data_IF_067292181192
#
_entry.id   IF_067292181192
#
_cell.length_a   1.000
_cell.length_b   1.000
_cell.length_c   1.000
_cell.angle_alpha   90.00
_cell.angle_beta   90.00
_cell.angle_gamma   90.00
#
_symmetry.space_group_name_H-M   'P 1'
#
loop_
_entity.id
_entity.type
_entity.pdbx_description
1 polymer ?
#
# COMPACT_ATOMS: atom_id res chain seq x y z
N UNK A 1 4.34 -15.92 -28.72
CA UNK A 1 4.04 -15.61 -28.60
C UNK A 1 4.08 -15.70 -28.39
N UNK A 2 3.60 -15.80 -28.28
CA UNK A 2 3.48 -15.16 -27.48
C UNK A 2 3.29 -14.79 -27.42
N UNK A 3 3.31 -14.80 -27.51
CA UNK A 3 3.14 -14.12 -26.84
C UNK A 3 2.34 -14.25 -26.54
N UNK A 4 2.21 -14.33 -27.02
CA UNK A 4 1.20 -14.41 -25.95
C UNK A 4 0.71 -14.96 -25.13
N UNK A 5 1.30 -15.57 -24.39
CA UNK A 5 1.74 -16.24 -22.74
C UNK A 5 2.13 -15.56 -22.42
N UNK A 6 3.40 -14.72 -22.71
CA UNK A 6 4.09 -13.63 -21.72
C UNK A 6 3.00 -12.98 -21.57
N UNK A 7 2.46 -12.04 -22.57
CA UNK A 7 1.30 -10.95 -21.98
C UNK A 7 0.30 -11.46 -21.69
N UNK A 8 -0.33 -12.77 -21.81
CA UNK A 8 -1.16 -13.04 -20.87
C UNK A 8 -0.73 -12.78 -19.59
N UNK A 9 0.61 -13.56 -18.73
CA UNK A 9 0.73 -13.44 -17.42
C UNK A 9 0.94 -12.04 -16.98
N UNK A 10 1.40 -11.38 -17.94
CA UNK A 10 1.57 -9.80 -17.66
C UNK A 10 0.33 -8.77 -17.23
N UNK A 11 -0.60 -9.18 -18.11
CA UNK A 11 -2.07 -9.48 -18.21
C UNK A 11 -2.78 -9.81 -16.97
N UNK A 12 -2.28 -10.91 -16.09
CA UNK A 12 -2.88 -11.00 -15.02
C UNK A 12 -2.50 -10.48 -13.59
N UNK A 13 -1.26 -10.11 -14.24
CA UNK A 13 -0.96 -9.30 -12.96
C UNK A 13 -1.10 -8.30 -12.50
N UNK A 14 -1.72 -7.30 -13.62
CA UNK A 14 -2.48 -6.21 -14.06
C UNK A 14 -3.81 -6.39 -13.24
N UNK A 15 -4.09 -7.28 -12.93
CA UNK A 15 -5.94 -7.44 -12.79
C UNK A 15 -6.22 -7.18 -11.06
N UNK A 16 -5.03 -7.83 -10.67
CA UNK A 16 -4.88 -7.77 -9.20
C UNK A 16 -3.25 -7.74 -8.28
N UNK A 17 -3.63 -7.40 -7.11
CA UNK A 17 -2.33 -7.75 -6.38
C UNK A 17 -3.40 -8.63 -5.46
N UNK A 18 -2.27 -9.15 -4.87
CA UNK A 18 -2.81 -9.93 -3.96
C UNK A 18 -3.46 -8.92 -2.62
N UNK A 19 -4.26 -9.47 -1.97
CA UNK A 19 -4.54 -8.82 -0.44
C UNK A 19 -3.34 -8.88 0.30
N UNK A 20 -2.89 -7.46 1.14
CA UNK A 20 -2.58 -6.89 2.48
C UNK A 20 -3.22 -6.63 3.56
N UNK A 21 -2.64 -7.15 4.49
CA UNK A 21 -3.31 -6.87 5.79
C UNK A 21 -2.16 -6.08 6.72
N UNK A 22 -2.26 -5.70 7.28
CA UNK A 22 -1.26 -4.57 7.72
C UNK A 22 -1.29 -4.16 9.50
N UNK A 23 -0.72 -4.58 10.15
CA UNK A 23 -0.94 -4.31 11.67
C UNK A 23 0.01 -3.25 12.51
N UNK A 24 0.12 -2.54 12.68
CA UNK A 24 1.26 -1.26 13.37
C UNK A 24 0.61 -0.46 14.53
N UNK A 25 1.86 0.09 15.03
CA UNK A 25 1.67 0.74 16.52
C UNK A 25 1.73 1.97 16.27
N UNK A 26 0.68 2.78 17.06
CA UNK A 26 0.92 4.15 17.00
C UNK A 26 2.44 4.73 18.05
N UNK A 27 3.22 5.37 16.99
CA UNK A 27 4.27 5.76 18.17
C UNK A 27 5.49 5.00 17.32
N UNK A 28 5.45 4.09 16.48
CA UNK A 28 6.81 3.47 16.12
C UNK A 28 6.37 3.99 14.37
N UNK A 29 7.85 4.11 13.99
CA UNK A 29 7.91 4.00 12.39
C UNK A 29 7.32 2.63 11.90
N UNK A 30 6.50 2.81 10.76
CA UNK A 30 6.25 1.74 9.87
C UNK A 30 6.90 1.73 8.82
N UNK A 31 6.94 0.36 8.26
CA UNK A 31 7.35 -0.02 6.68
C UNK A 31 6.70 -1.02 6.42
N UNK A 32 6.48 -1.03 5.16
CA UNK A 32 5.56 -2.18 4.25
C UNK A 32 5.97 -2.49 3.04
N UNK A 33 6.44 -3.27 2.99
CA UNK A 33 7.26 -3.87 1.34
C UNK A 33 6.24 -4.66 1.18
N UNK A 34 5.87 -4.60 -0.09
CA UNK A 34 4.76 -4.89 -1.22
C UNK A 34 5.72 -5.30 -2.16
N UNK A 35 5.90 -6.96 -2.64
CA UNK A 35 6.51 -7.07 -3.62
C UNK A 35 5.97 -7.12 -4.86
N UNK A 36 6.65 -6.64 -5.64
CA UNK A 36 5.79 -6.37 -7.35
C UNK A 36 6.75 -7.78 -8.31
N UNK A 37 5.82 -8.38 -8.82
CA UNK A 37 6.97 -9.42 -9.88
C UNK A 37 5.81 -9.37 -10.41
N UNK A 38 7.13 -10.07 -12.06
CA UNK A 38 6.13 -9.86 -13.25
C UNK A 38 5.62 -11.46 -13.18
N UNK A 39 5.04 -11.32 -14.16
CA UNK A 39 4.52 -12.91 -14.42
C UNK A 39 4.98 -14.02 -14.49
N UNK A 40 6.58 -13.82 -15.01
CA UNK A 40 7.51 -15.18 -14.89
C UNK A 40 8.15 -15.15 -13.54
N UNK A 41 7.46 -14.78 -12.44
CA UNK A 41 8.02 -14.82 -10.95
C UNK A 41 9.22 -13.73 -10.72
N UNK A 42 10.23 -12.89 -11.81
CA UNK A 42 10.90 -12.20 -11.49
C UNK A 42 10.98 -10.93 -11.13
N UNK A 43 11.53 -10.01 -10.68
CA UNK A 43 11.52 -8.83 -10.02
C UNK A 43 10.84 -7.64 -11.26
N UNK A 44 10.01 -7.17 -10.62
CA UNK A 44 9.67 -5.53 -12.00
C UNK A 44 11.04 -4.91 -11.48
N UNK A 45 11.00 -4.39 -12.70
CA UNK A 45 12.19 -3.60 -12.78
C UNK A 45 11.14 -2.14 -12.15
N UNK A 46 11.90 -1.51 -11.40
CA UNK A 46 11.19 0.52 -10.67
C UNK A 46 11.02 1.01 -12.21
N UNK A 47 12.09 1.04 -13.26
CA UNK A 47 11.24 1.71 -14.12
C UNK A 47 10.15 1.40 -14.92
N UNK A 48 10.02 0.49 -14.71
CA UNK A 48 8.36 -0.01 -15.42
C UNK A 48 6.93 0.54 -14.24
N UNK A 49 7.27 1.33 -13.22
CA UNK A 49 6.33 1.85 -12.30
C UNK A 49 6.50 3.14 -12.39
N UNK A 50 5.44 4.13 -12.88
CA UNK A 50 5.51 5.40 -12.84
C UNK A 50 5.12 5.83 -11.20
N UNK A 51 4.08 5.49 -10.61
CA UNK A 51 3.64 5.98 -9.93
C UNK A 51 3.01 4.70 -8.27
N UNK A 52 3.31 5.19 -7.46
CA UNK A 52 2.50 3.70 -6.38
C UNK A 52 2.15 4.64 -5.53
N UNK A 53 0.57 4.57 -4.88
CA UNK A 53 -0.04 4.80 -3.82
C UNK A 53 -1.10 3.89 -3.15
N UNK A 54 -0.83 4.61 -1.86
CA UNK A 54 -1.94 3.56 -0.43
C UNK A 54 -2.67 4.81 -0.34
N UNK A 55 -3.95 4.41 0.17
CA UNK A 55 -4.74 5.20 0.66
C UNK A 55 -5.63 4.57 1.97
N UNK A 56 -5.65 4.62 3.17
CA UNK A 56 -6.20 4.47 4.25
C UNK A 56 -7.25 5.24 4.75
N UNK A 57 -8.95 3.87 4.34
CA UNK A 57 -10.11 4.89 4.58
C UNK A 57 -10.38 4.11 6.10
N UNK A 58 -11.63 5.15 6.78
CA UNK A 58 -12.50 4.29 8.29
C UNK A 58 -13.35 3.58 7.45
N UNK A 59 -13.71 2.92 6.73
CA UNK A 59 -14.50 2.20 6.31
C UNK A 59 -14.58 1.49 4.66
N UNK A 60 -14.31 0.75 3.90
CA UNK A 60 -13.97 -0.29 2.87
C UNK A 60 -14.89 1.65 1.85
N UNK A 61 -16.28 1.98 1.82
CA UNK A 61 -16.77 2.44 0.92
C UNK A 61 -16.67 4.22 1.39
N UNK A 62 -15.88 4.62 1.97
CA UNK A 62 -16.22 5.80 2.44
C UNK A 62 -14.76 6.55 1.85
N UNK A 63 -15.49 7.80 1.50
CA UNK A 63 -14.90 8.83 1.07
C UNK A 63 -13.93 9.49 1.98
N UNK A 64 -13.70 9.42 3.19
CA UNK A 64 -12.73 9.50 4.17
C UNK A 64 -11.29 9.00 4.17
N UNK A 65 -10.47 10.29 3.98
CA UNK A 65 -9.38 9.30 3.77
C UNK A 65 -8.32 9.50 4.97
N UNK A 66 -7.89 8.66 5.88
CA UNK A 66 -7.50 8.50 7.10
C UNK A 66 -6.16 9.23 6.92
N UNK A 67 -5.21 8.06 5.90
CA UNK A 67 -3.51 8.60 5.10
C UNK A 67 -3.59 8.38 4.06
N UNK A 68 -2.95 8.94 3.51
CA UNK A 68 -2.41 8.06 2.16
C UNK A 68 -0.59 8.18 1.88
N UNK A 69 -0.29 7.13 1.77
CA UNK A 69 1.29 6.97 0.73
C UNK A 69 0.99 7.26 -0.52
N UNK A 70 2.30 8.12 -1.23
CA UNK A 70 2.46 8.18 -2.67
C UNK A 70 4.06 8.64 -2.98
N UNK A 71 3.89 7.87 -3.87
CA UNK A 71 5.46 8.15 -4.21
C UNK A 71 5.70 9.91 -4.69
N UNK A 72 4.71 10.53 -5.00
CA UNK A 72 4.91 11.61 -5.15
C UNK A 72 4.67 12.92 -3.95
N UNK A 73 4.51 12.22 -3.24
CA UNK A 73 4.29 13.30 -1.59
C UNK A 73 5.73 13.96 -1.51
N UNK A 74 5.74 14.74 -0.93
CA UNK A 74 6.83 15.24 0.07
C UNK A 74 6.44 15.77 1.39
N UNK A 75 7.46 14.87 2.08
CA UNK A 75 8.21 14.03 1.74
C UNK A 75 7.80 12.82 1.11
N UNK A 76 8.67 11.78 1.14
CA UNK A 76 8.27 10.78 0.09
C UNK A 76 7.82 9.86 0.80
N UNK A 77 6.78 9.28 0.81
CA UNK A 77 6.42 8.22 2.21
C UNK A 77 5.83 6.66 1.21
N UNK A 78 6.60 6.71 -0.09
CA UNK A 78 6.48 5.31 -0.91
C UNK A 78 7.55 5.49 -1.57
N UNK A 79 8.55 4.13 -2.10
CA UNK A 79 9.77 4.02 -2.47
C UNK A 79 9.73 2.91 -3.48
N UNK A 80 9.50 2.99 -4.81
CA UNK A 80 9.91 2.10 -5.78
C UNK A 80 11.13 1.58 -5.95
N UNK A 81 11.44 0.08 -5.62
CA UNK A 81 12.54 -0.20 -6.28
C UNK A 81 12.67 -1.67 -7.11
N UNK A 82 13.29 -2.27 -7.85
CA UNK A 82 13.21 -3.43 -8.23
C UNK A 82 12.93 -4.58 -7.02
N UNK A 83 11.66 -4.84 -7.86
CA UNK A 83 10.72 -5.86 -7.18
C UNK A 83 9.91 -5.25 -6.09
N UNK A 84 9.94 -4.13 -5.43
CA UNK A 84 9.11 -4.01 -4.49
C UNK A 84 8.53 -2.47 -4.42
N UNK A 85 7.65 -1.95 -3.38
CA UNK A 85 7.58 -0.83 -3.49
C UNK A 85 7.31 -0.84 -1.65
N UNK A 86 7.99 -0.02 -1.10
CA UNK A 86 8.01 0.08 0.46
C UNK A 86 7.37 1.53 0.41
N UNK A 87 6.08 1.20 1.32
CA UNK A 87 5.58 2.25 1.94
C UNK A 87 5.56 2.77 3.62
N UNK A 88 6.39 4.15 3.94
CA UNK A 88 7.13 4.37 5.10
C UNK A 88 5.90 5.17 5.90
N UNK A 89 5.89 5.17 6.88
CA UNK A 89 5.49 6.36 7.97
C UNK A 89 6.38 6.38 9.36
N UNK A 90 6.89 7.75 9.79
CA UNK A 90 7.69 7.61 10.85
C UNK A 90 6.73 7.95 12.07
N UNK A 91 7.99 7.57 13.07
CA UNK A 91 6.83 7.75 14.28
C UNK A 91 5.72 8.38 14.80
N UNK A 92 6.31 9.67 14.38
CA UNK A 92 5.27 11.24 14.36
C UNK A 92 3.95 10.80 13.71
N UNK A 93 4.16 10.51 12.48
CA UNK A 93 3.00 10.50 11.91
C UNK A 93 1.89 9.19 12.18
N UNK A 94 2.72 7.76 12.82
CA UNK A 94 1.85 6.87 13.49
C UNK A 94 1.86 7.27 14.73
N UNK A 95 1.72 8.38 15.48
CA UNK A 95 1.37 8.82 16.75
C UNK A 95 -0.24 9.91 16.36
N UNK A 96 0.19 10.56 15.32
CA UNK A 96 -1.19 11.48 15.08
C UNK A 96 -2.13 10.53 14.72
N UNK A 97 -1.92 8.86 13.94
CA UNK A 97 -3.58 8.73 13.64
C UNK A 97 -4.06 7.86 15.02
N UNK A 98 -3.04 8.05 16.32
CA UNK A 98 -4.32 8.03 17.60
C UNK A 98 -5.02 9.11 17.59
N UNK A 99 -4.81 10.48 17.14
CA UNK A 99 -6.11 11.83 17.21
C UNK A 99 -6.69 11.89 16.19
N UNK A 100 -6.31 11.31 15.20
CA UNK A 100 -7.40 11.47 14.26
C UNK A 100 -8.50 10.52 13.97
N UNK A 101 -7.82 9.34 14.15
CA UNK A 101 -8.99 8.47 13.87
C UNK A 101 -9.89 8.01 14.93
N UNK A 102 -11.02 7.61 14.04
CA UNK A 102 -12.08 7.31 15.21
C UNK A 102 -11.98 6.28 16.45
N UNK A 103 -12.81 6.80 17.59
CA UNK A 103 -12.23 5.58 18.82
C UNK A 103 -11.61 5.89 19.25
N UNK A 104 -11.37 5.74 20.66
CA UNK A 104 -9.90 5.81 21.30
C UNK A 104 -9.26 3.92 22.06
N UNK A 105 -10.39 3.06 21.29
CA UNK A 105 -9.88 1.36 21.38
C UNK A 105 -8.48 0.94 21.51
N UNK A 106 -7.88 -0.01 21.81
CA UNK A 106 -6.77 -0.62 22.03
C UNK A 106 -6.23 -0.40 20.73
N UNK A 107 -7.43 -0.91 19.26
CA UNK A 107 -6.92 -1.61 18.39
C UNK A 107 -8.06 -0.78 17.57
N UNK A 108 -7.88 0.34 16.50
CA UNK A 108 -8.18 0.93 15.40
C UNK A 108 -8.38 0.48 14.47
N UNK A 109 -9.75 -0.32 13.92
CA UNK A 109 -9.60 -1.00 12.41
C UNK A 109 -10.12 -0.01 11.14
N UNK A 110 -8.97 0.14 10.48
CA UNK A 110 -8.73 0.79 9.03
C UNK A 110 -9.31 -0.06 7.98
N UNK A 111 -9.17 0.23 6.41
CA UNK A 111 -9.05 -0.64 5.23
C UNK A 111 -8.14 0.07 4.38
N UNK A 112 -7.83 -0.50 3.43
CA UNK A 112 -6.37 0.22 3.01
C UNK A 112 -6.11 -0.23 1.18
N UNK A 113 -6.08 0.80 0.32
CA UNK A 113 -5.97 -0.42 -0.93
C UNK A 113 -4.85 0.39 -1.44
N UNK A 114 -4.03 -0.30 -2.11
CA UNK A 114 -2.82 -0.22 -2.93
C UNK A 114 -3.12 0.20 -4.19
N UNK A 115 -2.63 0.93 -5.16
CA UNK A 115 -2.48 1.57 -6.26
C UNK A 115 -1.48 1.74 -7.07
N UNK A 116 -1.07 0.81 -8.36
CA UNK A 116 0.53 0.88 -8.63
C UNK A 116 0.43 1.14 -10.15
N UNK A 117 0.63 2.27 -10.89
CA UNK A 117 0.68 2.49 -11.86
C UNK A 117 1.54 2.50 -12.74
N UNK A 118 1.91 1.43 -14.05
CA UNK A 118 2.83 1.52 -14.99
C UNK A 118 3.33 2.04 -15.79
N UNK A 119 4.44 2.14 -16.53
CA UNK A 119 4.61 3.29 -17.70
C UNK A 119 3.63 3.45 -18.70
N UNK A 120 2.96 2.44 -18.92
CA UNK A 120 1.78 1.66 -20.03
C UNK A 120 0.53 3.10 -19.35
N UNK A 121 1.06 3.30 -18.16
CA UNK A 121 -0.49 4.53 -17.22
C UNK A 121 -1.87 3.21 -17.13
N UNK A 122 -1.25 1.55 -17.22
CA UNK A 122 -1.97 1.38 -16.55
C UNK A 122 -1.96 0.54 -14.95
N UNK A 123 -2.81 0.51 -14.18
CA UNK A 123 -3.14 0.89 -12.85
C UNK A 123 -3.50 -0.88 -12.34
N UNK A 124 -2.66 -1.54 -11.54
CA UNK A 124 -2.67 -2.62 -10.74
C UNK A 124 -3.31 -2.18 -9.42
N UNK A 125 -4.64 -2.52 -8.53
CA UNK A 125 -4.88 -2.84 -7.73
C UNK A 125 -5.11 -3.91 -6.57
N UNK A 126 -5.06 -4.13 -5.11
CA UNK A 126 -5.40 -5.10 -4.76
C UNK A 126 -6.69 -5.60 -5.25
N UNK A 127 -6.82 -7.10 -4.95
CA UNK A 127 -8.31 -8.00 -4.93
C UNK A 127 -9.13 -7.64 -4.68
N UNK A 128 -8.96 -7.04 -3.09
CA UNK A 128 -9.99 -6.32 -2.59
C UNK A 128 -9.78 -5.74 -1.18
N UNK A 129 -10.16 -4.63 -0.51
CA UNK A 129 -9.31 -3.93 0.33
C UNK A 129 -8.75 -4.94 1.82
N UNK A 130 -7.54 -4.46 2.11
CA UNK A 130 -7.39 -5.47 3.06
C UNK A 130 -7.59 -4.35 4.65
N UNK A 131 -7.08 -5.12 5.66
CA UNK A 131 -7.11 -4.51 7.01
C UNK A 131 -5.75 -3.32 7.15
N UNK A 132 -6.27 -2.48 7.41
CA UNK A 132 -5.27 -1.89 8.39
C UNK A 132 -5.25 -1.15 9.60
N UNK A 133 -4.80 -2.36 10.68
CA UNK A 133 -4.94 -1.84 12.25
C UNK A 133 -3.72 -1.17 12.44
N UNK A 134 -4.33 -0.45 13.82
CA UNK A 134 -3.12 0.57 14.14
C UNK A 134 -3.69 -0.18 15.81
N UNK A 135 -2.42 -0.41 16.31
CA UNK A 135 -2.41 -0.54 17.98
C UNK A 135 -2.16 0.56 18.63
N UNK A 136 -3.37 0.76 19.95
CA UNK A 136 -3.01 2.19 20.25
C UNK A 136 -2.27 1.75 21.45
N UNK A 137 -0.72 2.42 21.60
CA UNK A 137 0.01 1.94 23.17
C UNK A 137 -0.87 2.89 24.53
N UNK A 138 -1.09 1.39 25.38
CA UNK A 138 -1.73 2.20 26.58
C UNK A 138 -1.12 2.38 27.77
N UNK A 139 -0.01 1.60 27.39
CA UNK A 139 1.05 1.52 28.58
C UNK A 139 2.21 3.03 27.79
N UNK A 140 2.46 3.48 29.02
CA UNK A 140 3.72 4.89 29.05
C UNK A 140 4.70 4.23 29.77
#
# INVERSE_FOLDING_TARGET
>A
MTTEDTASAVVELHQALPQFNVRCYAGRPLEITVPLLQGDGTDMPASAITRARAQVRDAIDSNQVLHSFDTDDDPVDAVVSDGEVVFTATSLVTTSWGDLWPGRAPVTTAWWDIEITDEDGETWQMSEPGLFEVIHQVTR
#
